data_IF_046013206603
#
_entry.id   IF_046013206603
#
_cell.length_a   1.000
_cell.length_b   1.000
_cell.length_c   1.000
_cell.angle_alpha   90.00
_cell.angle_beta   90.00
_cell.angle_gamma   90.00
#
_symmetry.space_group_name_H-M   'P 1'
#
loop_
_entity.id
_entity.type
_entity.pdbx_description
1 polymer ?
#
# COMPACT_ATOMS: atom_id res chain seq x y z
N UNK A 1 46.51 7.58 -0.87
CA UNK A 1 46.49 7.23 -2.14
C UNK A 1 45.24 6.92 -2.47
N UNK A 2 44.53 8.06 -2.57
CA UNK A 2 44.18 8.10 -3.70
C UNK A 2 43.11 7.12 -5.07
N UNK A 3 41.71 7.35 -4.96
CA UNK A 3 40.97 7.52 -6.37
C UNK A 3 39.45 8.15 -5.83
N UNK A 4 40.18 9.30 -6.45
CA UNK A 4 39.17 10.08 -6.94
C UNK A 4 38.72 9.87 -8.22
N UNK A 5 37.92 8.42 -8.45
CA UNK A 5 36.85 8.72 -9.56
C UNK A 5 36.21 9.26 -10.18
N UNK A 6 36.59 10.48 -10.31
CA UNK A 6 35.74 11.61 -11.45
C UNK A 6 34.73 10.83 -12.28
N UNK A 7 33.52 10.29 -11.75
CA UNK A 7 32.53 10.00 -12.30
C UNK A 7 32.07 11.50 -13.62
N UNK A 8 32.84 11.00 -14.83
CA UNK A 8 31.94 11.76 -15.47
C UNK A 8 30.41 11.74 -16.05
N UNK A 9 30.22 12.87 -15.83
CA UNK A 9 28.70 13.36 -16.51
C UNK A 9 28.84 13.40 -17.44
N UNK A 10 28.50 12.31 -18.12
CA UNK A 10 28.46 12.44 -19.74
C UNK A 10 26.66 12.34 -19.76
N UNK A 11 26.36 13.68 -20.02
CA UNK A 11 25.21 14.03 -20.62
C UNK A 11 25.74 13.94 -22.54
N UNK A 12 25.59 12.86 -22.23
CA UNK A 12 24.91 12.55 -23.70
C UNK A 12 23.83 12.55 -24.45
N UNK A 13 23.47 12.88 -25.39
CA UNK A 13 21.92 12.71 -25.89
C UNK A 13 21.17 11.68 -26.38
N UNK A 14 21.67 10.44 -25.68
CA UNK A 14 21.55 9.51 -25.46
C UNK A 14 20.15 9.07 -24.70
N UNK A 15 19.44 7.85 -24.89
CA UNK A 15 18.50 7.54 -23.95
C UNK A 15 19.11 6.67 -22.92
N UNK A 16 18.86 6.91 -21.71
CA UNK A 16 19.50 6.03 -20.65
C UNK A 16 19.62 4.72 -21.19
N UNK A 17 18.28 4.11 -21.30
CA UNK A 17 19.16 2.29 -22.05
C UNK A 17 20.02 2.18 -22.70
N UNK A 18 20.14 3.11 -23.85
CA UNK A 18 21.14 3.14 -24.37
C UNK A 18 22.71 3.17 -23.92
N UNK A 19 22.80 4.07 -23.26
CA UNK A 19 24.15 4.23 -22.38
C UNK A 19 24.63 3.24 -21.97
N UNK A 20 23.61 2.31 -20.81
CA UNK A 20 24.04 1.23 -19.91
C UNK A 20 24.48 -0.04 -20.75
N UNK A 21 23.41 -0.08 -21.73
CA UNK A 21 23.33 -0.91 -22.86
C UNK A 21 25.16 -1.25 -23.48
N UNK A 22 25.36 0.00 -24.22
CA UNK A 22 26.17 0.06 -24.73
C UNK A 22 27.58 0.33 -23.70
N UNK A 23 27.19 0.36 -22.60
CA UNK A 23 28.88 -0.37 -21.66
C UNK A 23 28.72 -1.06 -20.65
N UNK A 24 27.66 -2.06 -21.16
CA UNK A 24 27.45 -3.28 -20.68
C UNK A 24 28.56 -4.23 -20.53
N UNK A 25 29.41 -5.12 -19.06
CA UNK A 25 30.46 -5.86 -19.73
C UNK A 25 29.87 -7.33 -19.97
N UNK A 26 30.01 -8.44 -20.22
CA UNK A 26 29.97 -9.30 -20.40
C UNK A 26 30.24 -10.20 -19.11
N UNK A 27 31.31 -9.91 -18.07
CA UNK A 27 31.70 -10.50 -17.52
C UNK A 27 30.95 -9.92 -16.06
N UNK A 28 30.41 -9.44 -16.17
CA UNK A 28 28.89 -9.02 -15.11
C UNK A 28 27.60 -9.50 -15.38
N UNK A 29 27.46 -10.38 -16.36
CA UNK A 29 26.05 -10.81 -16.64
C UNK A 29 25.72 -12.31 -15.87
N UNK A 30 26.62 -12.70 -15.54
CA UNK A 30 26.22 -13.84 -14.51
C UNK A 30 26.03 -13.41 -13.13
N UNK A 31 26.71 -12.33 -12.81
CA UNK A 31 26.57 -11.47 -11.54
C UNK A 31 24.95 -10.74 -11.27
N UNK A 32 24.84 -9.71 -12.44
CA UNK A 32 23.55 -9.38 -12.45
C UNK A 32 22.27 -10.16 -12.67
N UNK A 33 22.07 -11.20 -13.52
CA UNK A 33 21.22 -12.46 -13.61
C UNK A 33 21.00 -13.30 -12.13
N UNK A 34 21.87 -13.50 -11.18
CA UNK A 34 21.74 -13.71 -9.86
C UNK A 34 21.24 -12.68 -8.94
N UNK A 35 21.20 -11.40 -9.31
CA UNK A 35 21.00 -10.29 -8.72
C UNK A 35 19.30 -10.07 -9.02
N UNK A 36 19.10 -10.45 -9.86
CA UNK A 36 18.06 -9.53 -10.75
C UNK A 36 17.09 -11.11 -10.15
N UNK A 37 17.20 -11.90 -10.15
CA UNK A 37 16.30 -13.28 -9.92
C UNK A 37 16.20 -13.28 -8.07
N UNK A 38 17.34 -12.56 -7.65
CA UNK A 38 17.01 -12.59 -6.01
C UNK A 38 16.15 -11.49 -5.33
N UNK A 39 16.18 -10.53 -6.53
CA UNK A 39 15.56 -9.05 -6.54
C UNK A 39 14.05 -9.65 -6.51
N UNK A 40 13.59 -9.87 -7.99
CA UNK A 40 12.63 -10.46 -8.63
C UNK A 40 11.79 -11.21 -7.65
N UNK A 41 12.04 -12.23 -6.89
CA UNK A 41 11.69 -13.59 -5.89
C UNK A 41 11.61 -12.56 -5.06
N UNK A 42 12.57 -11.80 -4.27
CA UNK A 42 11.89 -10.61 -2.96
C UNK A 42 11.21 -9.87 -3.14
N UNK A 43 10.59 -9.47 -4.70
CA UNK A 43 9.20 -8.49 -5.21
C UNK A 43 8.06 -9.25 -4.94
N UNK A 44 8.14 -10.16 -5.02
CA UNK A 44 6.87 -11.08 -4.75
C UNK A 44 5.94 -11.15 -3.36
N UNK A 45 6.84 -11.81 -2.78
CA UNK A 45 6.00 -11.54 -1.09
C UNK A 45 5.54 -9.83 -0.60
N UNK A 46 6.71 -9.14 -1.31
CA UNK A 46 6.87 -7.75 -0.93
C UNK A 46 5.27 -7.21 -1.54
N UNK A 47 5.66 -7.02 -2.88
CA UNK A 47 4.39 -6.48 -3.78
C UNK A 47 3.06 -7.01 -3.38
N UNK A 48 2.54 -8.03 -2.80
CA UNK A 48 1.32 -8.81 -2.49
C UNK A 48 1.19 -8.13 -0.96
N UNK A 49 1.94 -7.69 -0.06
CA UNK A 49 1.62 -7.20 0.81
C UNK A 49 1.93 -5.83 1.01
N UNK A 50 1.91 -4.80 -0.06
CA UNK A 50 1.93 -3.33 -0.50
C UNK A 50 0.73 -3.43 -0.55
N UNK A 51 0.51 -4.04 -1.81
CA UNK A 51 -0.95 -3.99 -2.31
C UNK A 51 -2.23 -4.24 -1.05
N UNK A 52 -1.80 -5.10 -0.02
CA UNK A 52 -2.97 -5.29 0.90
C UNK A 52 -2.49 -3.92 1.64
N UNK A 53 -2.03 -3.45 2.24
CA UNK A 53 -1.96 -2.35 2.45
C UNK A 53 -2.05 -1.54 2.18
N UNK A 54 -2.25 -1.23 0.86
CA UNK A 54 -3.27 -0.44 0.18
C UNK A 54 -4.53 -0.88 -0.22
N UNK A 55 -5.23 -1.53 0.92
CA UNK A 55 -6.24 -1.47 0.28
C UNK A 55 -6.59 -2.44 -0.92
N UNK A 56 -5.46 -2.86 -1.62
CA UNK A 56 -6.20 -3.56 -3.47
C UNK A 56 -5.72 -5.11 -3.29
N UNK A 57 -6.40 -6.16 -3.95
CA UNK A 57 -6.03 -7.24 -4.11
C UNK A 57 -4.75 -7.20 -4.19
N UNK A 58 -3.72 -8.38 -4.09
CA UNK A 58 -2.21 -8.38 -4.08
C UNK A 58 -1.73 -8.56 -5.54
N UNK A 59 -2.94 -9.09 -6.20
CA UNK A 59 -1.87 -9.29 -7.74
C UNK A 59 -1.69 -7.99 -8.31
N UNK A 60 -2.19 -6.67 -7.47
CA UNK A 60 -2.23 -5.30 -7.93
C UNK A 60 -0.50 -5.11 -8.16
N UNK A 61 -0.17 -4.91 -6.92
CA UNK A 61 1.05 -5.13 -6.14
C UNK A 61 2.37 -5.44 -7.54
N UNK A 62 2.07 -6.87 -7.17
CA UNK A 62 2.91 -7.44 -8.94
C UNK A 62 3.23 -7.13 -9.71
N UNK A 63 1.88 -6.27 -10.71
CA UNK A 63 1.47 -5.88 -12.05
C UNK A 63 2.53 -4.70 -11.79
N UNK A 64 2.07 -3.76 -10.30
CA UNK A 64 3.30 -2.20 -10.04
C UNK A 64 4.17 -2.67 -10.01
N UNK A 65 4.57 -3.73 -9.37
CA UNK A 65 6.21 -4.06 -9.45
C UNK A 65 6.65 -4.18 -10.92
N UNK A 66 6.05 -4.65 -11.81
CA UNK A 66 6.64 -5.47 -13.13
C UNK A 66 7.00 -4.47 -13.89
N UNK A 67 5.32 -3.20 -14.21
CA UNK A 67 5.37 -2.31 -14.54
C UNK A 67 6.73 -0.82 -13.82
N UNK A 68 6.81 -0.83 -13.10
CA UNK A 68 7.86 -0.22 -12.84
C UNK A 68 9.36 -0.47 -13.15
N UNK A 69 9.87 -1.67 -12.88
CA UNK A 69 10.71 -2.02 -13.18
C UNK A 69 10.82 -2.19 -14.29
N UNK A 70 9.89 -2.19 -15.41
CA UNK A 70 10.34 -2.72 -17.01
C UNK A 70 10.23 -0.74 -17.40
N UNK A 71 9.60 -0.36 -16.70
CA UNK A 71 9.76 1.32 -17.16
C UNK A 71 11.06 1.88 -16.64
N UNK A 72 11.66 1.60 -15.58
CA UNK A 72 13.25 2.13 -14.65
C UNK A 72 14.26 1.52 -15.34
N UNK A 73 14.05 0.28 -16.24
CA UNK A 73 14.71 -0.30 -17.27
C UNK A 73 15.68 0.74 -18.19
N UNK A 74 14.16 0.96 -18.85
CA UNK A 74 14.40 2.34 -20.13
C UNK A 74 14.78 3.50 -19.64
N UNK A 75 14.29 4.03 -18.22
CA UNK A 75 14.61 5.50 -18.54
C UNK A 75 15.05 5.66 -17.32
N UNK A 76 15.34 4.49 -16.45
CA UNK A 76 16.68 4.77 -15.11
C UNK A 76 17.77 5.30 -15.74
N UNK A 77 18.55 6.33 -14.64
CA UNK A 77 19.66 7.14 -15.00
C UNK A 77 20.51 5.90 -14.31
N UNK A 78 20.58 5.39 -12.94
CA UNK A 78 21.28 4.08 -12.23
C UNK A 78 20.85 2.92 -12.32
N UNK A 79 22.31 2.43 -12.54
CA UNK A 79 22.38 0.54 -13.09
C UNK A 79 22.07 -0.11 -11.73
N UNK A 80 21.74 0.37 -10.49
CA UNK A 80 22.05 0.07 -9.17
C UNK A 80 20.82 0.20 -8.49
N UNK A 81 20.02 1.05 -8.85
CA UNK A 81 18.70 1.39 -8.21
C UNK A 81 17.68 0.34 -8.72
N UNK A 82 16.83 -0.38 -7.87
CA UNK A 82 15.02 -0.77 -8.25
C UNK A 82 14.52 -0.09 -7.84
N UNK A 83 13.16 -0.05 -8.39
CA UNK A 83 11.95 0.48 -8.11
C UNK A 83 10.70 -0.47 -8.15
N UNK A 84 10.48 -0.17 -7.05
CA UNK A 84 8.99 -1.13 -6.91
C UNK A 84 8.27 -0.56 -6.05
N UNK A 85 6.45 -1.00 -5.87
CA UNK A 85 5.93 -0.53 -4.82
C UNK A 85 6.85 -0.30 -3.06
N UNK A 86 6.26 0.87 -2.56
CA UNK A 86 7.07 1.21 -1.18
C UNK A 86 5.64 0.82 -0.56
N UNK A 87 5.87 0.67 0.61
CA UNK A 87 4.94 0.84 2.17
C UNK A 87 3.93 1.96 2.20
N UNK A 88 5.23 2.87 2.59
CA UNK A 88 4.64 4.34 2.54
C UNK A 88 3.59 4.97 1.17
N UNK A 89 3.71 4.82 -0.08
CA UNK A 89 2.89 4.97 -1.03
C UNK A 89 1.76 4.10 -1.03
N UNK A 90 1.82 3.12 -0.18
CA UNK A 90 0.49 1.91 -0.06
C UNK A 90 -0.40 2.83 1.01
N UNK A 91 0.01 3.53 2.05
CA UNK A 91 -0.77 3.72 2.82
C UNK A 91 -1.18 4.96 2.63
N UNK A 92 -0.78 5.54 2.08
CA UNK A 92 -1.23 7.44 1.47
C UNK A 92 -1.71 6.68 0.35
N UNK A 93 -2.02 5.66 -0.54
CA UNK A 93 -3.25 5.34 -1.75
C UNK A 93 -3.80 4.96 -0.78
N UNK A 94 -3.79 4.42 0.21
CA UNK A 94 -5.33 3.68 1.45
C UNK A 94 -6.17 4.87 1.82
N UNK A 95 -5.19 5.54 2.32
CA UNK A 95 -6.08 6.71 3.24
C UNK A 95 -6.58 8.04 1.78
N UNK A 96 -6.42 7.82 0.74
CA UNK A 96 -6.38 9.05 -0.26
C UNK A 96 -7.59 8.45 -0.86
N UNK A 97 -7.65 6.61 -1.06
CA UNK A 97 -8.84 6.26 -2.02
C UNK A 97 -9.84 5.77 -1.37
N UNK A 98 -9.81 5.18 0.08
CA UNK A 98 -11.01 4.83 0.34
C UNK A 98 -11.92 5.25 1.08
N UNK A 99 -12.09 6.58 1.57
CA UNK A 99 -12.80 7.61 2.20
C UNK A 99 -13.51 7.63 0.81
N UNK A 100 -13.34 7.93 -0.83
CA UNK A 100 -14.22 8.03 -2.23
C UNK A 100 -14.61 6.58 -3.02
N UNK A 101 -13.70 5.47 -2.25
CA UNK A 101 -14.53 4.01 -2.82
C UNK A 101 -15.73 3.70 -2.40
N UNK A 102 -15.70 4.06 -1.37
CA UNK A 102 -17.45 4.02 -0.93
C UNK A 102 -17.78 2.07 -0.42
N UNK A 103 -16.67 1.22 -0.29
CA UNK A 103 -16.70 -0.24 -0.29
C UNK A 103 -16.30 -0.78 -1.47
N UNK A 104 -16.97 0.04 -3.08
CA UNK A 104 -16.75 -0.78 -3.86
C UNK A 104 -15.11 -1.13 -4.51
N UNK A 105 -14.75 -2.33 -4.46
CA UNK A 105 -13.22 -2.98 -4.60
C UNK A 105 -13.03 -2.69 -6.52
N UNK A 106 -13.77 -2.25 -7.42
CA UNK A 106 -13.52 -2.10 -8.81
C UNK A 106 -13.16 -0.70 -8.61
N UNK A 107 -14.29 -0.07 -7.99
CA UNK A 107 -14.15 1.64 -7.99
C UNK A 107 -12.79 1.72 -7.28
N UNK A 108 -12.04 1.27 -6.28
CA UNK A 108 -11.04 1.31 -5.50
C UNK A 108 -9.68 1.43 -6.74
N UNK A 109 -9.60 0.11 -7.34
CA UNK A 109 -8.59 0.13 -8.55
C UNK A 109 -8.70 0.91 -9.13
N UNK A 110 -9.95 1.35 -9.50
CA UNK A 110 -10.08 2.43 -10.38
C UNK A 110 -9.26 3.70 -10.50
N UNK A 111 -9.88 4.31 -9.30
CA UNK A 111 -9.32 5.49 -8.53
C UNK A 111 -7.92 5.20 -7.84
N UNK A 112 -7.47 4.40 -7.57
CA UNK A 112 -6.18 3.88 -7.11
C UNK A 112 -4.85 4.40 -8.20
N UNK A 113 -5.46 3.62 -9.98
CA UNK A 113 -4.77 3.96 -10.84
C UNK A 113 -5.07 5.09 -11.75
N UNK A 114 -6.04 5.87 -11.11
CA UNK A 114 -5.86 7.41 -11.45
C UNK A 114 -4.95 8.36 -11.12
N UNK A 115 -4.93 8.09 -9.33
CA UNK A 115 -3.91 8.99 -8.65
C UNK A 115 -2.49 8.56 -8.99
N UNK A 116 -2.15 7.31 -9.62
CA UNK A 116 -1.01 7.21 -9.97
C UNK A 116 -0.56 7.43 -11.18
N UNK A 117 -1.65 8.45 -12.22
CA UNK A 117 -1.64 8.68 -13.29
C UNK A 117 -1.33 10.22 -12.93
N UNK A 118 -2.09 10.53 -11.96
CA UNK A 118 -2.24 11.92 -11.88
C UNK A 118 -0.06 12.35 -11.24
N UNK A 119 -0.18 11.46 -9.91
CA UNK A 119 0.95 11.90 -9.67
C UNK A 119 2.46 11.41 -10.68
N UNK A 120 2.07 10.32 -11.57
CA UNK A 120 3.29 10.04 -12.54
C UNK A 120 3.38 11.57 -13.25
N UNK A 121 1.98 12.48 -13.77
CA UNK A 121 1.90 13.43 -14.61
C UNK A 121 2.51 14.45 -14.09
N UNK A 122 2.48 15.00 -12.66
CA UNK A 122 2.65 15.52 -11.42
C UNK A 122 4.28 15.54 -11.30
N UNK A 123 5.11 14.67 -11.24
CA UNK A 123 6.53 14.39 -11.27
C UNK A 123 6.77 14.44 -12.56
N UNK A 124 6.41 13.91 -13.92
CA UNK A 124 6.73 14.43 -14.79
C UNK A 124 7.04 16.19 -14.80
N UNK A 125 6.10 16.70 -14.63
CA UNK A 125 5.81 18.36 -14.56
C UNK A 125 7.04 18.68 -13.84
N UNK A 126 6.81 18.33 -12.77
CA UNK A 126 7.88 18.81 -11.66
C UNK A 126 9.35 18.60 -12.07
N UNK A 127 9.57 17.26 -12.55
CA UNK A 127 11.10 17.00 -13.57
C UNK A 127 11.22 17.84 -14.51
N UNK A 128 10.27 18.54 -15.37
CA UNK A 128 10.23 19.41 -16.34
C UNK A 128 10.86 20.35 -15.76
N UNK A 129 10.46 21.37 -14.59
CA UNK A 129 10.27 22.64 -14.17
C UNK A 129 11.63 22.16 -12.96
N UNK A 130 12.26 21.20 -13.57
CA UNK A 130 13.55 20.59 -12.29
C UNK A 130 13.64 21.24 -10.72
N UNK A 131 11.98 20.91 -10.28
CA UNK A 131 12.11 20.91 -8.93
C UNK A 131 12.75 19.78 -7.97
N UNK A 132 13.12 19.08 -8.54
CA UNK A 132 13.90 17.57 -7.89
C UNK A 132 15.10 18.74 -6.97
N UNK A 133 15.86 20.08 -7.13
CA UNK A 133 16.86 20.66 -6.54
C UNK A 133 15.54 20.73 -5.00
N UNK A 134 14.22 21.18 -4.97
CA UNK A 134 13.66 21.84 -4.05
C UNK A 134 14.04 20.61 -3.00
N UNK A 135 13.60 19.40 -3.19
CA UNK A 135 13.79 18.24 -2.21
C UNK A 135 15.30 17.97 -1.78
N UNK A 136 16.47 18.60 -2.23
CA UNK A 136 17.58 18.51 -1.61
C UNK A 136 17.37 19.56 -0.14
N UNK A 137 16.38 20.42 -0.04
CA UNK A 137 16.44 21.48 0.92
C UNK A 137 15.38 20.89 1.68
N UNK A 138 14.68 19.56 2.22
CA UNK A 138 14.07 18.73 3.03
C UNK A 138 14.88 18.31 4.30
N UNK A 139 14.90 18.54 5.11
CA UNK A 139 16.18 18.71 6.07
C UNK A 139 16.11 17.09 6.31
N UNK A 140 16.83 16.33 7.05
CA UNK A 140 17.05 14.88 7.50
C UNK A 140 16.35 14.82 8.63
N UNK A 141 15.98 15.41 9.64
CA UNK A 141 15.13 15.63 10.81
C UNK A 141 13.86 15.03 10.33
N UNK A 142 13.12 16.32 9.49
CA UNK A 142 12.42 16.03 8.57
C UNK A 142 12.01 14.37 7.94
N UNK A 143 12.92 14.19 7.04
CA UNK A 143 12.62 12.77 6.34
C UNK A 143 12.84 11.56 7.49
N UNK A 144 13.82 11.76 8.16
CA UNK A 144 13.86 10.91 9.68
C UNK A 144 12.36 10.72 10.54
N UNK A 145 11.76 12.07 10.74
CA UNK A 145 10.24 11.74 11.37
C UNK A 145 9.06 11.04 11.06
N UNK A 146 9.22 11.60 9.73
CA UNK A 146 8.24 10.96 8.62
C UNK A 146 8.18 9.98 8.56
N UNK A 147 9.25 8.91 8.62
CA UNK A 147 9.79 7.37 8.28
C UNK A 147 9.20 6.88 9.76
N UNK A 148 9.93 7.31 10.67
CA UNK A 148 9.43 7.01 12.16
C UNK A 148 7.66 6.73 12.52
N UNK A 149 7.22 8.11 12.02
CA UNK A 149 5.85 7.95 12.23
C UNK A 149 4.94 7.35 11.01
N UNK A 150 5.57 7.03 9.83
CA UNK A 150 5.12 6.20 8.87
C UNK A 150 5.68 4.10 9.46
N UNK A 151 6.66 4.71 10.13
CA UNK A 151 6.87 2.88 10.56
C UNK A 151 5.92 2.60 11.86
N UNK A 152 5.70 3.67 12.72
CA UNK A 152 4.83 3.18 13.90
C UNK A 152 3.14 3.17 13.43
N UNK A 153 3.28 3.69 11.72
CA UNK A 153 1.59 3.40 11.79
C UNK A 153 1.53 1.99 10.88
N UNK A 154 2.24 1.95 9.71
CA UNK A 154 2.69 0.35 9.24
C UNK A 154 2.20 -0.55 10.49
N UNK A 155 3.36 -0.48 11.58
CA UNK A 155 3.66 -1.81 12.75
C UNK A 155 2.13 -1.52 13.14
N UNK A 156 1.44 -0.70 13.27
CA UNK A 156 -0.09 -0.51 13.84
C UNK A 156 -1.44 -1.23 12.98
N UNK A 157 -0.61 -0.91 12.02
CA UNK A 157 -1.51 -1.33 10.99
C UNK A 157 -1.66 -2.97 10.45
N UNK A 158 -0.23 -3.69 11.17
CA UNK A 158 -0.24 -4.88 11.09
C UNK A 158 -0.82 -5.48 12.59
N UNK A 159 -0.95 -5.16 13.46
CA UNK A 159 -1.42 -5.66 14.43
C UNK A 159 -2.59 -6.64 14.56
N UNK A 160 -3.47 -6.10 13.94
CA UNK A 160 -4.93 -6.60 13.23
C UNK A 160 -4.60 -7.78 12.97
N UNK A 161 -3.99 -8.06 11.74
CA UNK A 161 -3.84 -9.19 10.97
C UNK A 161 -2.57 -10.14 11.55
N UNK A 162 -2.07 -9.78 12.37
CA UNK A 162 -1.25 -10.78 13.75
C UNK A 162 -1.79 -11.50 14.57
N UNK A 163 -3.25 -10.58 15.20
CA UNK A 163 -4.01 -11.13 15.83
C UNK A 163 -5.22 -11.42 15.61
N UNK A 164 -5.54 -11.95 14.40
CA UNK A 164 -6.47 -12.47 13.61
C UNK A 164 -8.05 -11.78 13.85
N UNK A 165 -8.04 -10.54 14.40
CA UNK A 165 -9.16 -9.41 14.21
C UNK A 165 -9.69 -9.05 12.99
N UNK A 166 -11.23 -9.71 12.43
CA UNK A 166 -11.63 -8.68 11.06
C UNK A 166 -12.45 -7.21 11.94
N UNK A 167 -11.39 -6.35 11.53
CA UNK A 167 -11.53 -4.79 11.53
C UNK A 167 -11.92 -4.86 10.66
N UNK A 168 -13.38 -4.58 10.56
CA UNK A 168 -14.03 -3.71 9.84
C UNK A 168 -13.93 -2.41 9.38
N UNK A 169 -13.18 -1.95 8.57
CA UNK A 169 -12.32 -0.77 8.00
C UNK A 169 -11.26 -0.81 7.91
N UNK A 170 -10.65 0.18 6.87
CA UNK A 170 -9.28 0.46 6.42
C UNK A 170 -8.91 1.95 7.64
N UNK A 171 -8.53 1.67 8.45
CA UNK A 171 -8.18 2.95 9.62
C UNK A 171 -6.64 3.20 8.80
N UNK A 172 -6.95 4.79 8.53
CA UNK A 172 -5.98 5.76 8.20
C UNK A 172 -4.77 5.80 9.24
N UNK A 173 -5.54 5.96 10.11
CA UNK A 173 -4.46 6.93 11.11
C UNK A 173 -3.98 6.04 12.10
N UNK A 174 -2.93 5.76 12.88
CA UNK A 174 -2.33 5.16 14.28
C UNK A 174 -3.57 5.15 15.01
N UNK A 175 -4.11 6.51 15.44
CA UNK A 175 -4.95 6.33 16.81
C UNK A 175 -6.20 5.53 16.65
N UNK A 176 -6.93 6.11 15.33
CA UNK A 176 -7.87 4.70 14.65
C UNK A 176 -7.66 3.55 14.36
N UNK A 177 -6.83 3.27 14.54
CA UNK A 177 -6.00 1.52 14.58
C UNK A 177 -6.31 1.40 15.76
N UNK A 178 -5.52 1.91 16.66
CA UNK A 178 -5.27 1.52 18.25
C UNK A 178 -6.70 1.46 18.95
N UNK A 179 -7.54 2.41 18.91
CA UNK A 179 -8.99 2.49 19.35
C UNK A 179 -9.62 1.78 18.87
N UNK A 180 -9.81 1.27 17.66
CA UNK A 180 -10.78 0.55 16.78
C UNK A 180 -10.04 -1.31 17.63
N UNK A 181 -8.89 -1.50 17.61
CA UNK A 181 -8.82 -2.67 17.99
C UNK A 181 -8.50 -2.72 19.49
N UNK A 182 -8.45 -1.57 20.62
CA UNK A 182 -8.69 -1.95 21.83
C UNK A 182 -9.52 -2.49 22.90
N UNK A 183 -11.10 -2.25 22.03
CA UNK A 183 -11.90 -3.23 22.35
C UNK A 183 -12.14 -4.75 21.87
N UNK A 184 -11.40 -4.82 20.45
CA UNK A 184 -11.88 -6.28 19.99
C UNK A 184 -10.63 -7.41 20.42
N UNK A 185 -9.38 -6.79 21.28
CA UNK A 185 -8.37 -7.43 21.88
C UNK A 185 -9.15 -9.29 22.43
N UNK A 186 -10.56 -9.32 22.88
CA UNK A 186 -10.98 -10.86 23.44
C UNK A 186 -11.62 -11.40 22.19
N UNK A 187 -11.30 -11.16 20.86
CA UNK A 187 -11.85 -11.73 19.55
C UNK A 187 -10.24 -12.21 18.76
N UNK A 188 -9.61 -12.54 19.69
CA UNK A 188 -8.06 -13.09 19.10
C UNK A 188 -8.24 -14.40 18.90
N UNK A 189 -7.55 -14.61 17.23
CA UNK A 189 -7.67 -15.53 17.17
C UNK A 189 -6.06 -16.66 17.88
N UNK A 190 -6.15 -17.30 18.64
CA UNK A 190 -4.73 -17.87 18.91
C UNK A 190 -3.73 -18.76 18.18
N UNK A 191 -4.73 -18.87 17.06
CA UNK A 191 -4.21 -19.91 16.41
C UNK A 191 -3.00 -18.48 15.73
N UNK A 192 -3.66 -17.54 15.27
CA UNK A 192 -3.41 -16.98 14.11
C UNK A 192 -2.21 -15.63 14.75
N UNK A 193 -2.23 -15.87 15.93
CA UNK A 193 -1.38 -14.90 16.96
C UNK A 193 0.16 -16.09 16.83
N UNK A 194 0.16 -17.28 17.14
CA UNK A 194 0.99 -18.23 17.31
C UNK A 194 1.55 -18.54 16.29
N UNK A 195 1.42 -18.49 14.80
CA UNK A 195 1.31 -18.42 13.47
C UNK A 195 2.31 -16.81 12.97
N UNK A 196 1.71 -16.49 13.36
CA UNK A 196 2.51 -14.74 13.16
C UNK A 196 3.45 -14.66 14.04
N UNK A 197 3.80 -14.81 15.35
CA UNK A 197 4.77 -15.04 16.15
C UNK A 197 5.87 -15.51 15.34
N UNK A 198 5.31 -17.23 15.16
CA UNK A 198 6.34 -18.22 14.88
C UNK A 198 6.79 -17.66 13.75
N UNK A 199 6.55 -16.83 12.76
CA UNK A 199 7.24 -16.53 11.82
C UNK A 199 8.09 -15.35 11.79
N UNK A 200 7.55 -14.35 12.83
CA UNK A 200 8.51 -13.04 13.09
C UNK A 200 10.10 -13.69 13.93
N UNK A 201 9.72 -14.89 14.49
CA UNK A 201 10.91 -15.52 15.23
C UNK A 201 11.40 -16.22 14.15
N UNK A 202 11.02 -17.03 13.03
CA UNK A 202 11.75 -17.31 12.48
C UNK A 202 12.55 -16.51 11.34
N UNK A 203 11.49 -15.49 10.95
CA UNK A 203 12.20 -14.30 10.08
C UNK A 203 13.71 -13.68 11.03
N UNK A 204 13.58 -13.53 12.72
CA UNK A 204 14.86 -13.05 13.25
C UNK A 204 16.27 -13.86 13.12
N UNK A 205 15.26 -15.58 12.97
CA UNK A 205 16.16 -16.82 13.65
C UNK A 205 17.15 -16.50 12.13
N UNK A 206 16.36 -16.53 11.11
CA UNK A 206 17.27 -16.92 9.38
C UNK A 206 17.65 -15.75 9.19
N UNK A 207 17.53 -14.50 9.57
CA UNK A 207 18.51 -13.35 9.88
C UNK A 207 19.63 -13.41 10.33
N UNK A 208 19.71 -14.27 12.19
CA UNK A 208 20.60 -14.06 12.72
C UNK A 208 21.67 -15.32 12.09
N UNK A 209 21.11 -16.37 11.96
CA UNK A 209 22.19 -17.88 11.30
C UNK A 209 22.04 -17.89 9.62
N UNK A 210 21.76 -17.46 9.32
CA UNK A 210 21.67 -17.41 7.69
C UNK A 210 21.59 -16.49 7.20
N UNK A 211 22.27 -15.36 7.22
CA UNK A 211 21.89 -13.90 6.40
C UNK A 211 22.37 -13.63 4.88
N UNK A 212 22.65 -14.96 4.59
CA UNK A 212 23.32 -14.86 2.91
C UNK A 212 22.17 -15.43 2.16
N UNK A 213 21.07 -15.88 3.21
CA UNK A 213 19.97 -16.50 2.21
C UNK A 213 18.73 -15.17 2.52
N UNK A 214 17.76 -15.28 1.08
CA UNK A 214 17.14 -14.54 1.36
C UNK A 214 15.63 -14.83 2.08
N UNK A 215 15.70 -14.26 3.61
CA UNK A 215 15.54 -15.06 4.87
C UNK A 215 13.41 -14.94 4.78
N UNK A 216 12.71 -13.42 4.29
CA UNK A 216 11.89 -13.48 3.72
C UNK A 216 11.12 -14.43 3.16
N UNK A 217 11.61 -14.81 1.67
CA UNK A 217 11.38 -15.57 1.05
C UNK A 217 10.90 -17.08 1.56
N UNK A 218 12.08 -17.62 2.41
CA UNK A 218 12.13 -18.77 2.89
C UNK A 218 11.16 -19.09 3.67
N UNK A 219 11.25 -17.74 4.54
CA UNK A 219 9.84 -17.95 6.41
C UNK A 219 8.68 -17.87 5.05
N UNK A 220 8.22 -17.06 3.89
CA UNK A 220 7.17 -17.04 3.90
C UNK A 220 6.91 -18.38 2.89
N UNK A 221 7.35 -19.10 2.38
CA UNK A 221 7.11 -20.03 1.40
C UNK A 221 7.30 -21.45 2.52
N UNK A 222 7.88 -21.31 3.62
CA UNK A 222 7.78 -22.44 4.32
C UNK A 222 6.37 -22.17 4.60
N UNK A 223 6.08 -21.31 5.14
CA UNK A 223 4.75 -21.01 6.10
C UNK A 223 3.53 -21.13 5.11
N UNK A 224 3.86 -20.77 3.61
CA UNK A 224 2.51 -21.32 2.81
C UNK A 224 2.57 -23.04 3.02
N UNK A 225 3.64 -23.32 2.81
CA UNK A 225 3.89 -25.08 2.98
C UNK A 225 2.96 -25.08 4.05
N UNK A 226 3.32 -24.91 5.39
CA UNK A 226 2.66 -25.23 6.71
C UNK A 226 0.96 -24.74 6.45
N UNK A 227 0.65 -23.50 6.00
CA UNK A 227 -0.36 -23.37 5.84
C UNK A 227 -1.61 -24.29 5.07
N UNK A 228 -0.66 -24.67 3.65
CA UNK A 228 -1.44 -25.76 3.36
C UNK A 228 -1.77 -27.38 3.95
N UNK A 229 -1.33 -27.29 5.05
CA UNK A 229 -1.61 -28.53 5.86
C UNK A 229 -3.17 -28.67 5.98
N UNK A 230 -3.48 -29.98 6.07
CA UNK A 230 -5.18 -30.43 5.97
C UNK A 230 -5.71 -29.59 7.63
N UNK A 231 -5.13 -29.53 8.64
CA UNK A 231 -5.44 -29.23 9.29
C UNK A 231 -5.65 -27.72 9.64
N UNK A 232 -4.85 -27.00 9.12
CA UNK A 232 -4.71 -25.46 9.35
C UNK A 232 -5.76 -24.68 8.00
N UNK A 233 -6.03 -25.65 6.90
CA UNK A 233 -7.08 -24.85 5.70
C UNK A 233 -8.41 -25.06 6.59
N UNK A 234 -8.38 -23.19 6.69
CA UNK A 234 -9.88 -22.83 7.34
C UNK A 234 -9.81 -22.42 8.36
N UNK A 235 -8.70 -23.01 9.31
CA UNK A 235 -8.47 -22.16 10.92
C UNK A 235 -7.92 -20.72 10.33
N UNK A 236 -6.93 -20.24 9.36
CA UNK A 236 -6.27 -19.31 9.24
C UNK A 236 -7.25 -18.97 8.05
N UNK A 237 -6.72 -17.43 8.27
CA UNK A 237 -7.19 -16.41 7.07
C UNK A 237 -6.10 -16.15 5.67
N UNK A 238 -6.84 -17.08 4.94
CA UNK A 238 -5.55 -17.54 3.71
C UNK A 238 -5.70 -16.42 2.57
N UNK A 239 -4.62 -15.64 2.01
CA UNK A 239 -4.93 -15.14 0.45
C UNK A 239 -5.53 -16.20 -0.29
N UNK A 240 -6.78 -15.78 -1.14
CA UNK A 240 -7.34 -16.84 -1.76
C UNK A 240 -6.29 -16.72 -3.13
N UNK A 241 -7.67 -17.13 -3.71
CA UNK A 241 -6.80 -17.35 -5.51
C UNK A 241 -6.36 -16.47 -6.51
N UNK A 242 -5.51 -16.19 -6.89
CA UNK A 242 -4.63 -15.23 -7.47
C UNK A 242 -5.15 -15.17 -9.17
N UNK A 243 -5.72 -14.54 -9.24
CA UNK A 243 -6.14 -14.80 -11.15
C UNK A 243 -5.27 -14.90 -12.10
N UNK A 244 -4.87 -15.62 -12.42
CA UNK A 244 -3.71 -15.86 -14.14
C UNK A 244 -3.90 -15.21 -14.72
N UNK A 245 -3.09 -14.13 -15.69
CA UNK A 245 -2.84 -13.52 -16.33
C UNK A 245 -2.44 -12.19 -16.29
N UNK A 246 -2.25 -11.75 -17.37
CA UNK A 246 -1.68 -9.63 -17.44
C UNK A 246 -2.71 -8.95 -17.33
N UNK A 247 -2.58 -7.93 -16.81
CA UNK A 247 -4.20 -6.43 -17.03
C UNK A 247 -4.39 -6.34 -18.26
N UNK A 248 -5.17 -6.26 -18.81
CA UNK A 248 -5.23 -5.37 -20.23
C UNK A 248 -5.41 -3.73 -20.00
N UNK A 249 -4.29 -3.17 -20.44
CA UNK A 249 -4.63 -1.80 -20.38
C UNK A 249 -5.80 -1.35 -20.99
N UNK A 250 -5.97 -0.35 -19.94
CA UNK A 250 -7.30 0.32 -19.58
C UNK A 250 -7.29 1.65 -18.92
N UNK A 251 -8.20 2.40 -19.44
CA UNK A 251 -8.39 3.75 -18.79
C UNK A 251 -9.19 3.41 -17.30
N UNK A 252 -8.84 4.08 -16.43
CA UNK A 252 -10.45 4.22 -15.34
C UNK A 252 -11.37 4.80 -15.78
N UNK A 253 -12.49 3.99 -16.07
CA UNK A 253 -14.02 4.69 -16.43
C UNK A 253 -14.31 5.48 -15.10
N UNK A 254 -14.12 6.74 -15.00
CA UNK A 254 -13.89 7.81 -13.98
C UNK A 254 -15.04 8.69 -14.42
N UNK A 255 -15.33 9.77 -13.62
CA UNK A 255 -15.79 10.66 -13.71
C UNK A 255 -14.84 12.31 -13.57
N UNK A 256 -15.36 13.31 -14.15
CA UNK A 256 -14.55 14.88 -13.68
C UNK A 256 -14.90 14.91 -12.26
N UNK A 257 -15.81 14.64 -11.71
CA UNK A 257 -15.71 14.90 -10.30
C UNK A 257 -14.37 13.78 -9.41
N UNK A 258 -14.63 12.09 -9.89
CA UNK A 258 -12.99 12.06 -9.29
C UNK A 258 -12.08 11.65 -9.60
N UNK A 259 -11.43 12.83 -10.34
CA UNK A 259 -10.77 13.46 -11.19
C UNK A 259 -9.99 14.29 -10.22
N UNK A 260 -11.25 15.24 -9.53
CA UNK A 260 -11.06 16.44 -9.28
C UNK A 260 -11.36 15.87 -7.60
N UNK A 261 -11.45 14.84 -7.00
CA UNK A 261 -11.48 14.47 -5.73
C UNK A 261 -9.87 13.73 -5.63
N UNK A 262 -9.90 13.08 -6.59
CA UNK A 262 -8.36 12.68 -6.47
C UNK A 262 -6.89 13.91 -6.31
N UNK A 263 -7.34 14.75 -7.10
CA UNK A 263 -6.94 15.55 -6.81
C UNK A 263 -6.40 16.52 -5.97
N UNK A 264 -6.75 16.37 -4.80
CA UNK A 264 -7.43 17.04 -3.85
C UNK A 264 -8.41 18.71 -4.03
N UNK A 265 -8.84 18.09 -4.45
CA UNK A 265 -10.12 19.82 -5.62
C UNK A 265 -11.30 19.25 -4.60
N UNK A 266 -11.50 18.04 -4.22
CA UNK A 266 -12.48 17.99 -3.33
C UNK A 266 -12.42 19.41 -1.92
N UNK A 267 -13.38 20.06 -1.69
CA UNK A 267 -13.05 20.97 -0.93
C UNK A 267 -13.75 20.10 0.34
N UNK A 268 -12.71 19.81 1.47
CA UNK A 268 -13.07 19.24 2.57
C UNK A 268 -14.06 20.40 3.33
N UNK A 269 -15.50 19.65 3.18
CA UNK A 269 -16.44 20.16 4.33
C UNK A 269 -15.78 19.39 5.30
N UNK A 270 -15.03 20.50 5.97
CA UNK A 270 -14.58 20.57 7.40
C UNK A 270 -16.06 20.78 7.85
N UNK A 271 -16.47 19.21 8.13
CA UNK A 271 -17.88 19.45 8.93
C UNK A 271 -18.03 19.25 10.51
N UNK A 272 -17.38 21.07 10.84
CA UNK A 272 -17.78 21.96 11.75
C UNK A 272 -18.38 21.35 12.76
N UNK A 273 -18.57 20.61 13.98
CA UNK A 273 -19.33 20.10 14.39
C UNK A 273 -20.68 19.20 14.51
N UNK A 274 -20.71 18.06 15.10
CA UNK A 274 -22.43 17.17 14.85
C UNK A 274 -23.32 18.46 15.34
N UNK A 275 -23.71 18.89 14.50
CA UNK A 275 -25.32 19.90 14.88
C UNK A 275 -25.68 20.85 14.24
N UNK A 276 -24.82 21.40 13.19
CA UNK A 276 -25.41 22.49 12.18
C UNK A 276 -25.75 22.04 10.65
N UNK A 277 -26.91 22.45 10.26
CA UNK A 277 -27.16 22.28 9.13
C UNK A 277 -26.46 23.17 7.80
N UNK A 278 -26.68 23.28 6.50
CA UNK A 278 -26.13 23.92 5.53
C UNK A 278 -26.51 25.08 5.67
N UNK A 279 -27.01 25.67 6.59
CA UNK A 279 -27.80 27.00 6.90
C UNK A 279 -27.51 27.59 7.81
N UNK A 280 -26.26 27.02 8.77
CA UNK A 280 -25.77 27.36 9.81
C UNK A 280 -26.87 27.63 11.21
N UNK A 281 -27.80 26.73 10.94
CA UNK A 281 -28.90 26.51 12.04
C UNK A 281 -28.52 25.08 13.33
N UNK A 282 -28.69 25.77 14.80
CA UNK A 282 -28.66 24.98 15.35
C UNK A 282 -30.05 23.60 15.02
N UNK A 283 -29.80 22.45 14.54
CA UNK A 283 -30.92 21.38 15.05
C UNK A 283 -31.40 21.34 16.27
N UNK A 284 -32.59 21.39 16.34
CA UNK A 284 -33.14 21.95 17.58
C UNK A 284 -33.77 20.22 17.74
N UNK A 285 -33.18 19.12 18.64
CA UNK A 285 -33.60 17.78 19.09
C UNK A 285 -35.30 18.09 18.91
N UNK A 286 -35.56 17.16 17.98
CA UNK A 286 -37.08 17.13 18.16
C UNK A 286 -37.88 16.10 19.55
N UNK A 287 -38.98 17.00 20.15
CA UNK A 287 -39.54 16.54 21.25
C UNK A 287 -40.47 15.22 20.50
N UNK A 288 -40.12 14.43 21.92
CA UNK A 288 -41.05 13.13 21.30
C UNK A 288 -42.59 13.74 21.57
N UNK A 289 -43.39 13.45 20.64
CA UNK A 289 -44.96 13.60 20.76
C UNK A 289 -45.38 12.29 21.85
N UNK A 290 -46.63 12.73 22.71
CA UNK A 290 -46.82 11.27 23.32
C UNK A 290 -47.77 10.82 22.69
N UNK A 291 -47.38 9.62 22.66
CA UNK A 291 -48.46 8.54 22.10
C UNK A 291 -49.71 8.50 22.53
N UNK A 292 -50.74 8.48 21.64
CA UNK A 292 -52.01 8.50 21.63
C UNK A 292 -52.67 7.13 21.49
N UNK A 293 -53.34 6.63 22.62
CA UNK A 293 -53.45 4.86 22.88
C UNK A 293 -54.54 4.65 21.66
N UNK A 294 -54.59 4.23 20.84
CA UNK A 294 -55.51 3.37 19.83
C UNK A 294 -56.21 2.70 20.82
N UNK A 295 -57.69 3.22 20.91
CA UNK A 295 -58.83 2.71 21.41
C UNK A 295 -59.44 1.57 20.39
N UNK A 296 -59.46 0.35 20.43
CA UNK A 296 -59.96 -0.70 19.19
C UNK A 296 -61.18 -0.81 19.41
N UNK A 297 -61.54 -0.58 17.93
CA UNK A 297 -63.41 -0.86 17.30
C UNK A 297 -63.51 -2.54 16.73
N UNK A 298 -64.07 -3.04 17.91
CA UNK A 298 -64.17 -4.71 17.87
C UNK A 298 -65.57 -4.47 16.71
N UNK A 299 -65.95 -4.83 15.28
CA UNK A 299 -67.20 -5.07 14.51
C UNK A 299 -67.15 -6.42 14.03
N UNK A 300 -67.50 -7.11 14.46
CA UNK A 300 -68.48 -8.49 13.94
C UNK A 300 -69.75 -7.58 13.02
N UNK A 301 -69.74 -7.99 11.67
CA UNK A 301 -70.55 -8.88 11.03
C UNK A 301 -70.27 -8.84 9.80
#
# INVERSE_FOLDING_TARGET
MSETATARRGSGPFPPFLRWARGYRRATFGADVRAGLAVAVLLIPQGMAYAALAGMPPITGLYAAMVSLVVYAVLGTSNHASVAPVAIDSLLIAAAVAPLAGGDQTRYVALAGLLALLSGGLQIGAGLLRLGTLVSFLSVPVISGFTSAAALTIAASQFKDLLGVSASGTSTTLVDTVRGLLPRLGDTRLLTVAVGVGVIVALVLVRRFVPRLPGPLLVVAAAAVVAALPGLRGALDILGEVPPGLPSPGLPALNWTDARAAAGGSGHRIDLLPGVDQHGERVRPAHPEPHRPHHGVDRRR
#
